data_IF_277321202574
#
_entry.id   IF_277321202574
#
_cell.length_a   1.000
_cell.length_b   1.000
_cell.length_c   1.000
_cell.angle_alpha   90.00
_cell.angle_beta   90.00
_cell.angle_gamma   90.00
#
_symmetry.space_group_name_H-M   'P 1'
#
loop_
_entity.id
_entity.type
_entity.pdbx_description
1 polymer ?
#
# COMPACT_ATOMS: atom_id res chain seq x y z
N UNK A 1 -7.18 17.45 23.69
CA UNK A 1 -6.11 17.77 23.00
C UNK A 1 -5.70 17.30 21.58
N UNK A 2 -6.50 18.80 20.67
CA UNK A 2 -6.57 19.13 19.15
C UNK A 2 -5.03 18.61 18.74
N UNK A 3 -5.36 17.16 17.90
CA UNK A 3 -4.69 16.82 16.55
C UNK A 3 -5.46 17.71 15.70
N UNK A 4 -4.90 18.49 14.77
CA UNK A 4 -5.48 19.09 13.35
C UNK A 4 -5.16 18.28 12.54
N UNK A 5 -6.68 18.24 11.52
CA UNK A 5 -6.17 17.50 10.02
C UNK A 5 -5.40 18.33 9.64
N UNK A 6 -4.51 18.10 8.83
CA UNK A 6 -4.19 18.62 7.73
C UNK A 6 -3.23 17.58 6.73
N UNK A 7 -3.39 16.19 7.10
CA UNK A 7 -2.65 15.06 6.48
C UNK A 7 -3.56 14.23 5.53
N UNK A 8 -4.71 14.76 5.03
CA UNK A 8 -5.53 13.93 4.12
C UNK A 8 -5.22 14.73 2.46
N UNK A 9 -4.77 16.42 2.47
CA UNK A 9 -4.42 16.68 1.57
C UNK A 9 -3.11 16.53 0.62
N UNK A 10 -2.15 16.48 1.98
CA UNK A 10 -0.64 16.17 1.53
C UNK A 10 -0.49 14.49 1.38
N UNK A 11 -1.28 13.84 1.92
CA UNK A 11 -1.29 12.32 1.29
C UNK A 11 -1.61 11.95 0.19
N UNK A 12 -2.29 12.82 -0.52
CA UNK A 12 -2.50 12.80 -1.86
C UNK A 12 -1.71 12.82 -2.77
N UNK A 13 -0.39 13.28 -2.65
CA UNK A 13 0.86 13.71 -3.32
C UNK A 13 1.78 12.22 -2.89
N UNK A 14 2.45 12.21 -4.10
CA UNK A 14 3.36 10.71 -4.22
C UNK A 14 4.74 11.45 -3.49
N UNK A 15 5.12 10.81 -2.06
CA UNK A 15 5.67 11.02 -1.68
C UNK A 15 7.33 11.15 -2.77
N UNK A 16 8.33 12.33 -2.17
CA UNK A 16 9.87 12.64 -2.94
C UNK A 16 10.69 10.91 -2.91
N UNK A 17 10.98 10.81 -3.92
CA UNK A 17 11.80 9.08 -4.62
C UNK A 17 11.16 8.38 -4.60
N UNK A 18 9.15 8.58 -4.62
CA UNK A 18 8.47 7.06 -5.42
C UNK A 18 8.25 8.15 -6.76
N UNK A 19 8.26 7.12 -7.89
CA UNK A 19 7.61 7.39 -8.93
C UNK A 19 6.45 6.98 -9.38
N UNK A 20 5.54 7.70 -10.24
CA UNK A 20 4.35 7.92 -10.68
C UNK A 20 4.25 5.82 -11.61
N UNK A 21 5.52 5.23 -12.36
CA UNK A 21 5.47 4.17 -13.12
C UNK A 21 5.58 3.03 -11.93
N UNK A 22 6.32 3.19 -11.37
CA UNK A 22 6.44 2.01 -10.07
C UNK A 22 5.14 1.86 -9.26
N UNK A 23 4.31 3.22 -9.05
CA UNK A 23 3.36 3.17 -8.84
C UNK A 23 2.21 2.30 -9.00
N UNK A 24 1.80 2.55 -10.57
CA UNK A 24 1.41 1.88 -11.84
C UNK A 24 1.51 0.61 -11.17
N UNK A 25 2.29 0.21 -11.53
CA UNK A 25 2.53 -1.49 -11.33
C UNK A 25 2.01 -1.76 -9.98
N UNK A 26 2.28 -1.05 -9.48
CA UNK A 26 1.76 -1.60 -7.60
C UNK A 26 0.30 -1.83 -7.48
N UNK A 27 -0.15 -0.91 -8.05
CA UNK A 27 -1.35 -0.83 -8.04
C UNK A 27 -2.27 -1.80 -9.22
N UNK A 28 -1.75 -1.63 -10.30
CA UNK A 28 -1.91 -2.94 -11.17
C UNK A 28 -1.75 -4.60 -10.69
N UNK A 29 -0.68 -4.70 -9.95
CA UNK A 29 -0.51 -6.22 -9.00
C UNK A 29 -1.73 -6.36 -7.86
N UNK A 30 -1.96 -4.83 -7.43
CA UNK A 30 -2.85 -5.29 -5.89
C UNK A 30 -4.29 -5.14 -6.66
N UNK A 31 -4.68 -4.89 -7.82
CA UNK A 31 -5.93 -4.84 -8.68
C UNK A 31 -6.16 -6.06 -8.89
N UNK A 32 -5.32 -6.94 -9.66
CA UNK A 32 -5.11 -8.35 -10.14
C UNK A 32 -5.86 -9.30 -8.89
N UNK A 33 -4.76 -8.94 -7.47
CA UNK A 33 -4.53 -10.00 -6.34
C UNK A 33 -5.64 -9.55 -5.21
N UNK A 34 -7.09 -8.60 -5.84
CA UNK A 34 -8.37 -8.12 -4.42
C UNK A 34 -8.41 -9.36 -3.65
N UNK A 35 -8.48 -10.63 -4.40
CA UNK A 35 -9.38 -11.26 -3.53
C UNK A 35 -8.60 -11.93 -2.38
N UNK A 36 -7.31 -11.47 -1.81
CA UNK A 36 -6.36 -11.80 -0.70
C UNK A 36 -5.64 -10.80 -0.30
N UNK A 37 -5.48 -11.11 1.31
CA UNK A 37 -4.43 -10.59 1.76
C UNK A 37 -2.87 -10.91 0.92
N UNK A 38 -1.96 -9.89 1.22
CA UNK A 38 -0.44 -10.14 1.21
C UNK A 38 0.35 -9.21 1.54
N UNK A 39 1.77 -9.96 1.91
CA UNK A 39 2.65 -9.37 2.27
C UNK A 39 3.76 -8.33 1.50
N UNK A 40 4.51 -7.70 1.90
CA UNK A 40 5.55 -6.67 1.74
C UNK A 40 6.63 -7.64 1.18
N UNK A 41 6.62 -8.30 0.77
CA UNK A 41 7.81 -9.21 0.64
C UNK A 41 6.95 -9.99 -0.78
N UNK A 42 5.86 -11.02 -0.97
CA UNK A 42 5.63 -11.00 -2.21
C UNK A 42 5.10 -9.93 -3.06
N UNK A 43 4.92 -8.28 -2.58
CA UNK A 43 4.65 -7.32 -3.89
C UNK A 43 5.78 -7.33 -4.32
N UNK A 44 6.56 -7.28 -3.40
CA UNK A 44 8.45 -6.97 -4.22
C UNK A 44 9.06 -7.94 -4.68
N UNK A 45 8.65 -9.09 -4.41
CA UNK A 45 9.11 -10.25 -5.13
C UNK A 45 8.54 -10.38 -6.84
N UNK A 46 7.36 -9.82 -6.58
CA UNK A 46 6.07 -9.86 -7.94
C UNK A 46 6.72 -8.82 -9.00
N UNK A 47 7.02 -7.85 -8.38
CA UNK A 47 7.14 -6.53 -8.98
C UNK A 47 9.30 -6.40 -9.82
N UNK A 48 10.01 -7.03 -8.87
CA UNK A 48 11.16 -7.00 -8.89
C UNK A 48 11.95 -5.68 -8.23
N UNK A 49 11.51 -5.22 -7.22
CA UNK A 49 12.06 -3.99 -6.98
C UNK A 49 11.91 -4.05 -4.92
N UNK A 50 12.81 -3.46 -4.88
CA UNK A 50 13.30 -3.58 -2.93
C UNK A 50 12.24 -3.47 -2.63
N UNK A 51 12.37 -4.31 -0.99
CA UNK A 51 11.72 -4.05 0.32
C UNK A 51 11.32 -2.80 0.35
N UNK A 52 12.20 -2.05 0.77
CA UNK A 52 12.21 -0.62 1.27
C UNK A 52 11.62 0.25 0.29
N UNK A 53 11.72 -0.29 -1.04
CA UNK A 53 10.78 0.86 -2.02
C UNK A 53 9.27 0.42 -1.81
N UNK A 54 8.98 -1.01 -2.06
CA UNK A 54 8.14 -1.65 -1.48
C UNK A 54 6.69 -1.20 -0.91
N UNK A 55 7.82 -1.05 0.64
CA UNK A 55 6.98 -0.57 1.87
C UNK A 55 6.80 0.43 1.84
N UNK A 56 7.08 1.91 1.10
CA UNK A 56 6.78 2.98 0.72
C UNK A 56 5.63 3.52 0.06
N UNK A 57 5.23 2.48 -0.86
CA UNK A 57 4.27 2.68 -1.86
C UNK A 57 2.95 2.34 -1.10
N UNK A 58 3.32 0.87 -0.19
CA UNK A 58 2.39 0.37 0.41
C UNK A 58 1.61 1.22 1.97
N UNK A 59 2.55 2.08 2.30
CA UNK A 59 2.51 3.22 3.60
C UNK A 59 1.84 4.25 3.00
N UNK A 60 2.09 4.37 1.66
CA UNK A 60 1.33 5.57 1.18
C UNK A 60 0.02 5.21 0.92
N UNK A 61 -0.70 4.27 -0.28
CA UNK A 61 -1.93 3.73 -0.12
C UNK A 61 -2.45 3.64 0.73
N UNK A 62 -1.69 3.09 2.07
CA UNK A 62 -2.69 2.96 3.80
C UNK A 62 -3.13 4.68 3.97
N UNK A 63 -1.98 5.58 4.04
CA UNK A 63 -2.57 6.17 4.00
C UNK A 63 -3.22 7.25 4.12
N UNK A 64 -3.59 6.57 2.38
CA UNK A 64 -4.92 7.36 1.26
C UNK A 64 -5.81 6.67 1.36
N UNK A 65 -5.86 5.38 2.51
CA UNK A 65 -6.97 4.37 2.90
C UNK A 65 -7.00 3.28 1.90
N UNK A 66 -6.45 3.55 0.79
CA UNK A 66 -6.33 2.48 -0.21
C UNK A 66 -6.31 0.79 0.00
N UNK A 67 -5.23 1.02 1.30
CA UNK A 67 -4.72 -0.72 1.75
C UNK A 67 -5.09 -0.39 3.54
N UNK A 68 -5.60 -1.27 3.95
CA UNK A 68 -6.08 -2.05 5.17
C UNK A 68 -4.28 -2.52 5.31
N UNK A 69 -3.88 -2.39 6.67
CA UNK A 69 -3.03 -2.92 6.99
C UNK A 69 -3.20 -4.03 8.28
N UNK A 70 -3.17 -5.25 8.42
CA UNK A 70 -3.62 -5.98 9.44
C UNK A 70 -2.03 -6.60 10.25
N UNK A 71 -1.56 -6.40 11.77
CA UNK A 71 -0.47 -6.96 11.79
C UNK A 71 -1.14 -8.16 12.88
N UNK A 72 -0.26 -9.18 11.91
CA UNK A 72 -0.20 -10.75 11.83
C UNK A 72 0.99 -10.71 13.15
N UNK A 73 0.36 -10.79 14.39
CA UNK A 73 1.06 -11.35 15.63
C UNK A 73 0.72 -12.70 15.66
N UNK A 74 1.55 -13.47 14.93
CA UNK A 74 1.78 -14.79 15.47
C UNK A 74 2.33 -15.37 16.89
N UNK A 75 1.97 -16.02 17.43
CA UNK A 75 1.76 -16.41 18.52
C UNK A 75 3.48 -16.89 18.95
N UNK A 76 4.30 -17.31 18.02
CA UNK A 76 5.64 -17.76 18.54
C UNK A 76 6.65 -16.82 17.52
N UNK A 77 5.96 -16.22 16.63
CA UNK A 77 7.02 -15.26 15.28
C UNK A 77 6.86 -14.08 15.19
N UNK A 78 8.05 -14.16 14.48
CA UNK A 78 8.45 -12.58 14.12
C UNK A 78 7.13 -12.02 13.39
N UNK A 79 6.28 -10.57 13.56
CA UNK A 79 5.45 -9.81 12.86
C UNK A 79 5.73 -10.03 11.71
N UNK A 80 4.30 -10.33 11.16
CA UNK A 80 4.37 -9.86 9.29
C UNK A 80 3.56 -9.04 9.31
N UNK A 81 3.45 -8.02 8.70
CA UNK A 81 2.55 -7.03 7.60
C UNK A 81 1.70 -7.54 6.76
N UNK A 82 0.75 -8.04 6.63
CA UNK A 82 -0.20 -7.92 5.84
C UNK A 82 -1.02 -6.80 5.33
N UNK A 83 -1.21 -6.65 4.20
CA UNK A 83 -1.87 -5.90 3.20
C UNK A 83 -3.29 -6.40 2.57
N UNK A 84 -4.44 -5.30 2.74
CA UNK A 84 -5.65 -5.78 2.02
C UNK A 84 -6.43 -4.89 1.27
N UNK A 85 -6.80 -4.83 0.12
CA UNK A 85 -7.08 -3.94 -0.75
C UNK A 85 -9.00 -3.63 0.06
N UNK A 86 -8.92 -2.55 0.50
CA UNK A 86 -10.12 -1.16 0.63
C UNK A 86 -11.27 -1.59 -0.57
N UNK A 87 -12.23 -2.36 -0.57
CA UNK A 87 -12.64 -2.53 -1.90
C UNK A 87 -13.78 -1.61 -1.49
N UNK A 88 -14.29 -0.50 -0.95
CA UNK A 88 -15.13 1.19 -1.08
C UNK A 88 -13.65 2.23 -1.90
N UNK A 89 -12.72 1.51 -2.07
CA UNK A 89 -11.51 2.94 -2.43
C UNK A 89 -10.88 2.05 -3.43
N UNK A 90 -11.48 0.78 -4.22
CA UNK A 90 -10.97 0.40 -5.46
C UNK A 90 -10.94 1.37 -6.59
N UNK A 91 -12.02 2.35 -6.69
CA UNK A 91 -12.12 3.57 -7.68
C UNK A 91 -10.91 4.44 -7.84
N UNK A 92 -10.13 4.51 -6.35
CA UNK A 92 -9.18 5.45 -6.30
C UNK A 92 -7.63 4.17 -6.37
N UNK A 93 -8.02 3.37 -6.05
CA UNK A 93 -6.68 2.51 -6.82
C UNK A 93 -6.78 2.38 -8.48
N UNK A 94 -7.67 2.26 -9.14
CA UNK A 94 -7.90 2.42 -10.52
C UNK A 94 -7.29 3.34 -10.94
N UNK A 95 -7.74 4.52 -10.28
CA UNK A 95 -6.98 5.96 -10.82
C UNK A 95 -5.43 6.00 -10.35
N UNK A 96 -4.92 5.44 -9.67
CA UNK A 96 -3.43 5.67 -9.81
C UNK A 96 -2.86 4.18 -10.87
N UNK A 97 -3.54 3.50 -10.98
CA UNK A 97 -2.87 2.56 -12.10
C UNK A 97 -3.23 2.57 -13.67
N UNK A 98 -3.85 3.43 -14.27
CA UNK A 98 -3.68 3.90 -15.27
C UNK A 98 -2.39 5.18 -15.52
#
# INVERSE_FOLDING_TARGET
LRRGIPQQESARRLPKGLTPQTLRLVCQWIDDHQARDFSTNELAAALQISRVSCRKYLIWLEQINVLFTTNHYGITGRPEYRYRLVVENLMLLTQYSQ
#
